data_IF_965220106405
#
_entry.id   IF_965220106405
#
_cell.length_a   1.000
_cell.length_b   1.000
_cell.length_c   1.000
_cell.angle_alpha   90.00
_cell.angle_beta   90.00
_cell.angle_gamma   90.00
#
_symmetry.space_group_name_H-M   'P 1'
#
loop_
_entity.id
_entity.type
_entity.pdbx_description
1 polymer ?
#
# COMPACT_ATOMS: atom_id res chain seq x y z
N UNK A 1 -19.16 -3.51 0.89
CA UNK A 1 -17.56 -3.60 0.54
C UNK A 1 -17.36 -2.27 1.44
N UNK A 2 -16.26 -3.41 2.59
CA UNK A 2 -16.28 -2.09 3.77
C UNK A 2 -15.03 -1.01 2.86
N UNK A 3 -15.23 0.15 2.83
CA UNK A 3 -14.92 1.41 2.55
C UNK A 3 -14.19 1.94 3.07
N UNK A 4 -13.09 1.05 4.38
CA UNK A 4 -12.16 2.17 5.19
C UNK A 4 -11.08 2.77 4.43
N UNK A 5 -10.25 2.37 3.71
CA UNK A 5 -9.68 3.02 2.47
C UNK A 5 -9.91 3.72 1.12
N UNK A 6 -9.50 4.67 0.66
CA UNK A 6 -9.79 5.32 -0.38
C UNK A 6 -8.17 4.60 -1.16
N UNK A 7 -8.59 5.00 -3.09
CA UNK A 7 -7.57 4.60 -3.71
C UNK A 7 -6.58 5.39 -3.49
N UNK A 8 -6.67 7.21 -3.18
CA UNK A 8 -5.81 8.12 -2.69
C UNK A 8 -5.10 7.61 -1.19
N UNK A 9 -6.09 6.83 -0.19
CA UNK A 9 -4.93 6.52 1.08
C UNK A 9 -3.85 5.45 1.02
N UNK A 10 -4.22 4.64 -0.14
CA UNK A 10 -3.00 3.21 -0.70
C UNK A 10 -1.98 4.60 -1.60
N UNK A 11 -2.21 5.34 -2.41
CA UNK A 11 -1.09 5.88 -2.90
C UNK A 11 -0.99 6.63 -1.75
N UNK A 12 -1.14 7.58 -0.36
CA UNK A 12 -0.42 7.67 0.48
C UNK A 12 0.84 7.07 1.25
N UNK A 13 -0.13 6.01 1.26
CA UNK A 13 0.74 4.31 2.12
C UNK A 13 1.97 4.27 0.97
N UNK A 14 1.62 3.91 -0.23
CA UNK A 14 3.04 3.86 -1.35
C UNK A 14 3.85 4.83 -0.93
N UNK A 15 3.18 6.72 -1.13
CA UNK A 15 4.35 7.23 -1.46
C UNK A 15 4.85 7.39 0.32
N UNK A 16 4.49 6.59 1.21
CA UNK A 16 5.29 6.62 2.55
C UNK A 16 6.05 5.91 2.88
N UNK A 17 5.93 4.67 2.37
CA UNK A 17 6.65 3.25 2.17
C UNK A 17 8.12 3.91 1.52
N UNK A 18 7.59 4.57 0.14
CA UNK A 18 8.64 4.40 -0.86
C UNK A 18 9.60 5.81 -0.18
N UNK A 19 9.20 6.33 0.49
CA UNK A 19 10.25 8.02 0.94
C UNK A 19 10.74 7.56 1.81
N UNK A 20 10.03 6.50 3.28
CA UNK A 20 11.21 6.42 3.80
C UNK A 20 11.21 4.74 4.52
N UNK A 21 10.93 4.27 3.54
CA UNK A 21 11.67 2.27 3.76
C UNK A 21 12.57 2.31 2.72
N UNK A 22 13.18 0.74 3.01
CA UNK A 22 14.51 0.50 2.72
C UNK A 22 14.38 -0.21 0.78
N UNK A 23 15.09 0.26 0.26
CA UNK A 23 14.94 -0.15 -1.20
C UNK A 23 15.65 -1.42 -1.04
N UNK A 24 15.09 -2.47 -1.05
CA UNK A 24 15.78 -3.67 -1.64
C UNK A 24 15.28 -4.48 -2.85
N UNK A 25 16.37 -4.58 -4.05
CA UNK A 25 15.57 -5.16 -5.36
C UNK A 25 15.05 -3.77 -6.04
N UNK A 26 13.84 -4.20 -6.37
CA UNK A 26 12.76 -3.48 -6.82
C UNK A 26 11.54 -2.51 -5.77
N UNK A 27 11.65 -3.39 -4.73
CA UNK A 27 10.48 -2.99 -3.97
C UNK A 27 11.20 -2.11 -2.67
N UNK A 28 10.66 -1.13 -2.01
CA UNK A 28 10.83 -0.61 -0.62
C UNK A 28 9.68 -1.77 0.43
N UNK A 29 10.52 -1.69 1.88
CA UNK A 29 10.82 -2.24 2.77
C UNK A 29 10.32 -1.09 3.69
N UNK A 30 8.85 -1.35 4.51
CA UNK A 30 9.07 -0.48 5.63
C UNK A 30 7.92 -0.67 6.68
N UNK A 31 8.06 -1.28 8.20
CA UNK A 31 7.48 -2.03 9.37
C UNK A 31 6.77 -3.27 8.68
N UNK A 32 6.96 -4.08 7.74
CA UNK A 32 6.34 -5.37 6.94
C UNK A 32 5.68 -4.84 6.00
N UNK A 33 5.39 -3.60 5.29
CA UNK A 33 4.42 -2.90 4.44
C UNK A 33 5.98 -3.16 3.06
N UNK A 34 5.55 -3.98 1.82
CA UNK A 34 6.68 -3.80 0.55
C UNK A 34 5.37 -2.79 -0.14
N UNK A 35 6.49 -1.54 -0.72
CA UNK A 35 5.98 -0.81 -2.27
C UNK A 35 6.81 -1.40 -3.52
N UNK A 36 6.23 -1.69 -4.44
CA UNK A 36 6.38 -1.46 -5.57
C UNK A 36 5.78 -1.14 -6.49
N UNK A 37 6.03 -0.48 -7.72
CA UNK A 37 5.79 -0.30 -9.39
C UNK A 37 6.20 -0.98 -10.27
N UNK A 38 5.52 -0.69 -11.82
CA UNK A 38 5.87 -1.22 -12.41
C UNK A 38 7.11 -0.14 -13.22
N UNK A 39 7.68 -0.39 -14.74
CA UNK A 39 9.15 0.65 -14.82
C UNK A 39 8.60 1.83 -14.84
N UNK A 40 7.92 2.34 -15.66
CA UNK A 40 7.07 3.61 -15.83
C UNK A 40 6.35 4.23 -14.89
N UNK A 41 5.42 3.27 -13.68
CA UNK A 41 4.94 4.07 -12.43
C UNK A 41 3.64 3.69 -12.53
N UNK A 42 2.99 3.53 -13.87
CA UNK A 42 1.62 3.68 -14.01
C UNK A 42 0.91 2.51 -13.46
N UNK A 43 1.49 1.43 -12.19
CA UNK A 43 0.63 0.41 -11.76
C UNK A 43 1.91 0.59 -10.43
N UNK A 44 1.10 0.64 -9.24
CA UNK A 44 1.46 0.31 -8.08
C UNK A 44 1.28 -0.49 -7.14
N UNK A 45 2.09 -1.16 -6.51
CA UNK A 45 1.31 -2.50 -5.37
C UNK A 45 1.93 -1.88 -4.44
N UNK A 46 0.92 -2.42 -3.43
CA UNK A 46 0.95 -2.39 -1.90
C UNK A 46 1.08 -4.05 -1.28
N UNK A 47 2.12 -4.79 -0.53
CA UNK A 47 1.96 -6.18 0.00
C UNK A 47 2.36 -5.87 1.63
N UNK A 48 1.34 -7.23 2.11
CA UNK A 48 1.55 -7.68 3.66
C UNK A 48 1.12 -8.91 3.68
N UNK A 49 1.88 -9.83 4.02
CA UNK A 49 1.40 -11.19 4.16
C UNK A 49 1.07 -11.89 2.70
N UNK A 50 -0.21 -12.39 2.90
CA UNK A 50 -1.16 -12.74 1.56
C UNK A 50 -1.89 -11.60 1.14
N UNK A 51 -1.48 -10.18 1.88
CA UNK A 51 -2.06 -9.55 1.08
C UNK A 51 -1.58 -8.75 -0.03
N UNK A 52 -2.14 -8.26 -1.38
CA UNK A 52 -1.74 -7.26 -2.39
C UNK A 52 -3.02 -6.33 -2.79
N UNK A 53 -2.03 -5.60 -2.71
CA UNK A 53 -3.32 -3.80 -3.33
C UNK A 53 -2.78 -3.31 -4.30
N UNK A 54 -3.31 -3.87 -5.91
CA UNK A 54 -3.05 -3.49 -6.54
C UNK A 54 -3.48 -1.90 -7.18
N UNK A 55 -2.69 -0.71 -7.41
CA UNK A 55 -2.93 0.39 -8.12
C UNK A 55 -2.91 0.79 -9.37
N UNK A 56 -4.07 0.68 -10.28
CA UNK A 56 -3.91 0.76 -11.66
C UNK A 56 -4.33 2.22 -12.49
N UNK A 57 -3.89 2.52 -13.50
CA UNK A 57 -4.42 4.13 -14.10
C UNK A 57 -5.96 3.94 -13.93
N UNK A 58 -6.35 5.15 -14.05
CA UNK A 58 -7.56 5.55 -14.08
C UNK A 58 -8.02 5.29 -12.37
N UNK A 59 -7.56 4.94 -11.63
CA UNK A 59 -7.74 4.77 -9.76
C UNK A 59 -8.79 3.43 -9.92
N UNK A 60 -8.05 2.52 -10.82
CA UNK A 60 -8.96 1.12 -10.57
C UNK A 60 -8.17 0.03 -9.67
N UNK A 61 -8.67 -0.40 -8.68
CA UNK A 61 -8.02 -0.60 -7.43
C UNK A 61 -8.78 -2.37 -7.31
N UNK A 62 -7.66 -2.97 -7.31
CA UNK A 62 -8.04 -4.35 -6.97
C UNK A 62 -6.80 -4.93 -5.95
N UNK A 63 -7.98 -6.10 -4.45
CA UNK A 63 -7.52 -5.81 -3.61
C UNK A 63 -7.70 -7.45 -3.35
N UNK A 64 -6.28 -8.67 -3.15
CA UNK A 64 -6.20 -9.59 -3.22
C UNK A 64 -6.29 -10.56 -1.76
N UNK A 65 -6.43 -11.42 -1.19
CA UNK A 65 -5.71 -11.85 -0.39
C UNK A 65 -6.94 -13.37 0.16
N UNK A 66 -6.00 -14.07 0.87
CA UNK A 66 -6.49 -15.34 1.05
C UNK A 66 -7.41 -15.35 2.85
N UNK A 67 -6.20 -14.88 3.54
CA UNK A 67 -7.20 -14.21 4.63
C UNK A 67 -7.53 -13.10 5.45
N UNK A 68 -9.02 -12.97 5.87
CA UNK A 68 -9.44 -11.82 6.12
C UNK A 68 -8.64 -11.54 7.28
N UNK A 69 -7.92 -12.26 8.03
CA UNK A 69 -7.28 -11.39 9.13
C UNK A 69 -5.86 -10.70 8.83
N UNK A 70 -5.15 -11.17 7.97
CA UNK A 70 -4.36 -10.11 7.16
C UNK A 70 -4.61 -9.02 6.41
N UNK A 71 -5.70 -8.90 5.95
CA UNK A 71 -6.68 -7.89 5.45
C UNK A 71 -7.15 -6.93 6.43
N UNK A 72 -7.30 -7.27 7.73
CA UNK A 72 -7.77 -6.52 8.51
C UNK A 72 -6.57 -5.84 9.43
N UNK A 73 -4.98 -6.55 9.53
CA UNK A 73 -3.99 -5.61 10.19
C UNK A 73 -3.27 -4.79 9.16
N UNK A 74 -3.09 -5.65 7.29
CA UNK A 74 -2.82 -4.41 6.78
C UNK A 74 -3.53 -2.81 6.46
N UNK A 75 -4.93 -3.09 6.98
CA UNK A 75 -5.51 -1.62 6.63
C UNK A 75 -5.51 -0.93 8.24
N UNK A 76 -5.02 -1.49 9.46
CA UNK A 76 -4.86 -0.99 10.65
C UNK A 76 -3.29 -0.50 10.54
N UNK A 77 -2.12 -1.05 9.70
CA UNK A 77 -1.24 -0.60 9.67
C UNK A 77 -1.11 0.61 8.91
N UNK A 78 -1.86 0.47 7.82
CA UNK A 78 -2.10 1.51 6.48
C UNK A 78 -2.98 3.21 7.30
N UNK A 79 -4.04 2.72 7.64
CA UNK A 79 -4.29 4.13 8.62
C UNK A 79 -2.99 4.63 9.86
N UNK A 80 -2.44 3.52 10.75
CA UNK A 80 -1.29 4.03 11.61
C UNK A 80 -0.26 4.74 10.87
N UNK A 81 0.10 4.47 9.63
CA UNK A 81 1.44 4.83 8.65
C UNK A 81 0.91 6.30 8.31
N UNK A 82 -0.58 6.86 8.33
CA UNK A 82 -1.12 7.71 7.05
C UNK A 82 -1.45 9.03 8.20
N UNK A 83 -1.87 8.66 9.49
CA UNK A 83 -2.24 9.23 10.32
C UNK A 83 -1.15 10.13 10.99
N UNK A 84 -0.31 10.21 10.87
CA UNK A 84 1.26 10.47 11.30
C UNK A 84 2.19 11.58 10.50
N UNK A 85 1.51 11.70 9.35
CA UNK A 85 2.11 12.99 8.22
C UNK A 85 0.89 14.03 8.29
N UNK A 86 1.27 15.40 8.83
CA UNK A 86 1.00 16.10 8.03
C UNK A 86 0.99 16.67 6.32
N UNK A 87 -0.08 16.51 5.70
CA UNK A 87 0.11 17.12 4.82
C UNK A 87 1.08 18.65 4.65
N UNK A 88 2.06 18.62 3.86
CA UNK A 88 2.75 19.77 3.50
C UNK A 88 2.03 20.15 2.21
#
# INVERSE_FOLDING_TARGET
MDNRLTVMDFLKVFESIRSSGVKEDHKYNFADLHAWHDYDGYTCWLGFKDVTVTLMFHGSLKIEYDKTASYEEFLNRCITLTANKPLQ
#
